data_IF_998949540509
#
_entry.id   IF_998949540509
#
_cell.length_a   1.000
_cell.length_b   1.000
_cell.length_c   1.000
_cell.angle_alpha   90.00
_cell.angle_beta   90.00
_cell.angle_gamma   90.00
#
_symmetry.space_group_name_H-M   'P 1'
#
loop_
_entity.id
_entity.type
_entity.pdbx_description
1 polymer ?
#
# COMPACT_ATOMS: atom_id res chain seq x y z
N UNK A 1 10.11 2.32 -1.80
CA UNK A 1 9.71 2.69 -3.40
C UNK A 1 8.52 3.60 -3.74
N UNK A 2 8.36 4.37 -1.98
CA UNK A 2 8.11 5.83 -2.54
C UNK A 2 8.91 7.13 -2.90
N UNK A 3 8.69 8.22 -3.77
CA UNK A 3 10.10 9.16 -4.25
C UNK A 3 9.44 10.48 -3.47
N UNK A 4 10.68 11.09 -3.56
CA UNK A 4 10.84 12.25 -2.85
C UNK A 4 10.71 13.58 -3.61
N UNK A 5 9.28 13.60 -4.03
CA UNK A 5 8.65 14.49 -4.52
C UNK A 5 8.04 15.59 -4.52
N UNK A 6 7.86 15.74 -2.84
CA UNK A 6 7.14 16.61 -2.08
C UNK A 6 8.17 17.28 -0.98
N UNK A 7 8.69 18.64 -1.04
CA UNK A 7 9.52 18.81 -0.28
C UNK A 7 8.62 18.84 1.20
N UNK A 8 7.48 19.76 1.35
CA UNK A 8 6.98 19.54 2.67
C UNK A 8 6.47 17.83 3.16
N UNK A 9 6.89 17.14 2.44
CA UNK A 9 6.17 15.75 2.94
C UNK A 9 6.75 15.52 3.86
N UNK A 10 6.50 15.30 5.34
CA UNK A 10 6.93 15.14 6.89
C UNK A 10 7.70 13.87 7.06
N UNK A 11 7.58 12.73 6.06
CA UNK A 11 7.47 11.25 6.62
C UNK A 11 8.42 10.25 5.55
N UNK A 12 8.25 10.93 4.42
CA UNK A 12 9.24 10.11 3.03
C UNK A 12 10.64 10.30 3.30
N UNK A 13 10.86 11.44 2.88
CA UNK A 13 11.79 12.20 2.52
C UNK A 13 13.65 11.39 2.80
N UNK A 14 14.31 11.47 3.71
CA UNK A 14 15.33 10.53 3.84
C UNK A 14 15.03 8.75 3.83
N UNK A 15 14.04 8.55 3.61
CA UNK A 15 13.83 7.17 3.70
C UNK A 15 13.48 6.68 2.38
N UNK A 16 13.55 7.71 1.52
CA UNK A 16 13.44 7.49 0.28
C UNK A 16 14.88 7.33 -0.80
N UNK A 17 14.83 6.43 -1.75
CA UNK A 17 16.06 6.63 -2.75
C UNK A 17 16.11 7.54 -3.59
N UNK A 18 15.34 8.54 -4.00
CA UNK A 18 15.13 10.24 -4.43
C UNK A 18 13.74 10.58 -4.97
N UNK A 19 13.92 10.86 -5.89
CA UNK A 19 13.10 11.80 -6.57
C UNK A 19 12.61 11.21 -8.22
N UNK A 20 13.86 10.36 -8.83
CA UNK A 20 13.67 9.78 -10.30
C UNK A 20 13.39 8.65 -9.85
N UNK A 21 12.03 8.59 -10.66
CA UNK A 21 11.70 7.23 -10.80
C UNK A 21 12.13 6.06 -11.14
N UNK A 22 13.03 5.76 -12.16
CA UNK A 22 13.61 4.64 -12.59
C UNK A 22 15.00 4.80 -11.82
N UNK A 23 15.62 5.74 -11.44
CA UNK A 23 16.78 5.58 -10.47
C UNK A 23 15.95 4.75 -8.62
N UNK A 24 14.67 5.29 -8.10
CA UNK A 24 14.36 4.78 -7.16
C UNK A 24 14.16 3.15 -7.35
N UNK A 25 13.34 2.72 -8.57
CA UNK A 25 12.99 1.91 -8.83
C UNK A 25 14.23 0.27 -9.46
N UNK A 26 15.25 1.31 -9.57
CA UNK A 26 16.41 0.59 -9.94
C UNK A 26 17.22 -0.20 -8.25
N UNK A 27 17.34 1.08 -7.80
CA UNK A 27 17.83 0.73 -6.12
C UNK A 27 17.07 -0.43 -5.57
N UNK A 28 15.40 0.18 -6.07
CA UNK A 28 14.51 -0.74 -4.77
C UNK A 28 14.57 -2.13 -5.10
N UNK A 29 14.77 -2.32 -6.82
CA UNK A 29 15.12 -4.00 -7.30
C UNK A 29 16.10 -4.51 -7.06
N UNK A 30 17.62 -3.57 -6.19
CA UNK A 30 18.78 -4.18 -5.87
C UNK A 30 18.54 -4.61 -4.70
N UNK A 31 17.98 -3.64 -3.70
CA UNK A 31 17.70 -4.36 -2.49
C UNK A 31 16.56 -5.38 -2.15
N UNK A 32 15.87 -5.56 -3.14
CA UNK A 32 14.94 -6.99 -3.13
C UNK A 32 15.85 -7.53 -3.13
N UNK A 33 16.31 -8.11 -4.52
CA UNK A 33 17.29 -9.28 -4.58
C UNK A 33 18.52 -9.60 -3.53
N UNK A 34 18.71 -8.45 -3.03
CA UNK A 34 19.80 -8.38 -1.71
C UNK A 34 19.23 -8.87 -0.60
N UNK A 35 17.95 -8.80 -0.05
CA UNK A 35 17.19 -9.45 0.91
C UNK A 35 17.23 -10.92 0.59
N UNK A 36 16.19 -11.34 -0.70
CA UNK A 36 15.70 -12.28 -1.40
C UNK A 36 16.41 -13.58 -1.15
N UNK A 37 18.06 -13.55 -2.17
CA UNK A 37 19.04 -13.90 -1.73
C UNK A 37 19.72 -14.58 -0.79
N UNK A 38 19.28 -13.89 0.65
CA UNK A 38 19.46 -14.53 1.88
C UNK A 38 18.40 -14.98 2.57
N UNK A 39 17.20 -15.14 1.57
CA UNK A 39 15.74 -16.31 1.90
C UNK A 39 15.03 -15.16 3.01
N UNK A 40 15.13 -13.35 3.23
CA UNK A 40 14.36 -12.42 3.60
C UNK A 40 13.77 -12.34 2.94
N UNK A 41 12.11 -12.13 3.34
CA UNK A 41 11.58 -11.46 2.47
C UNK A 41 10.94 -10.27 2.30
N UNK A 42 11.59 -9.49 1.21
CA UNK A 42 11.23 -8.03 0.88
C UNK A 42 10.17 -7.29 0.84
N UNK A 43 10.00 -6.39 1.54
CA UNK A 43 8.29 -5.11 0.91
C UNK A 43 8.64 -4.19 0.19
N UNK A 44 8.13 -3.77 -0.84
CA UNK A 44 7.66 -2.74 -1.22
C UNK A 44 6.55 -1.73 -0.66
N UNK A 45 6.80 -0.77 -0.56
CA UNK A 45 6.35 0.36 0.37
C UNK A 45 6.22 1.50 0.00
N UNK A 46 5.44 2.48 0.11
CA UNK A 46 3.89 2.31 0.33
C UNK A 46 3.07 2.75 -0.86
N UNK A 47 2.57 1.20 -1.80
CA UNK A 47 1.84 1.92 -2.83
C UNK A 47 0.73 2.27 -2.46
N UNK A 48 -0.04 3.08 -3.73
CA UNK A 48 1.03 3.51 -4.90
C UNK A 48 2.10 4.71 -4.56
N UNK A 49 2.22 5.04 -3.68
CA UNK A 49 3.53 6.13 -3.63
C UNK A 49 2.53 7.41 -2.32
N UNK A 50 3.59 7.14 -1.31
CA UNK A 50 3.44 8.34 -0.28
C UNK A 50 3.92 9.76 -0.04
N UNK A 51 4.42 9.78 -1.76
CA UNK A 51 5.77 10.82 -1.77
C UNK A 51 4.99 11.97 -1.78
N UNK A 52 3.94 11.83 -2.34
CA UNK A 52 3.28 13.56 -2.65
C UNK A 52 2.71 13.81 -1.54
N UNK A 53 2.35 13.10 -0.43
CA UNK A 53 1.71 13.81 1.02
C UNK A 53 2.38 15.28 1.69
N UNK A 54 1.19 15.75 2.52
CA UNK A 54 1.77 16.94 3.19
C UNK A 54 1.42 16.56 4.42
N UNK A 55 1.05 15.55 4.48
CA UNK A 55 0.32 15.30 6.06
C UNK A 55 0.54 13.66 6.68
N UNK A 56 1.30 13.55 7.81
CA UNK A 56 1.35 12.30 7.67
C UNK A 56 0.15 11.33 8.51
N UNK A 57 0.19 10.16 7.23
CA UNK A 57 -0.93 9.16 7.91
C UNK A 57 -0.93 8.77 9.34
N UNK A 58 0.14 8.93 10.19
CA UNK A 58 0.03 8.03 11.23
C UNK A 58 -1.30 9.45 12.56
N UNK A 59 -1.23 10.72 11.78
CA UNK A 59 -1.92 11.42 12.71
C UNK A 59 -3.42 11.49 11.72
N UNK A 60 -3.74 11.03 10.48
CA UNK A 60 -5.17 11.14 9.89
C UNK A 60 -4.91 10.49 8.49
N UNK A 61 -5.75 10.78 7.93
CA UNK A 61 -6.10 10.31 6.52
C UNK A 61 -5.06 11.33 5.60
N UNK A 62 -4.32 11.63 5.07
CA UNK A 62 -3.70 12.20 3.93
C UNK A 62 -4.39 11.93 2.85
N UNK A 63 -4.24 13.07 1.57
CA UNK A 63 -4.69 13.15 0.51
C UNK A 63 -3.80 13.32 -0.51
N UNK A 64 -3.64 12.80 -1.86
CA UNK A 64 -3.28 13.14 -3.04
C UNK A 64 -3.77 13.05 -4.03
N UNK A 65 -4.20 14.64 -4.64
CA UNK A 65 -4.73 14.77 -5.39
C UNK A 65 -4.80 14.86 -7.03
N UNK A 66 -3.56 14.19 -7.12
CA UNK A 66 -2.89 13.97 -8.76
C UNK A 66 -3.68 12.49 -9.11
N UNK A 67 -3.75 13.04 -10.82
CA UNK A 67 -4.23 12.16 -11.56
C UNK A 67 -4.26 10.90 -11.37
N UNK A 68 -4.73 9.95 -11.86
CA UNK A 68 -4.69 8.02 -11.91
C UNK A 68 -3.32 8.22 -12.82
N UNK A 69 -3.50 8.88 -14.11
CA UNK A 69 -2.25 8.54 -14.64
C UNK A 69 -0.70 9.56 -14.65
N UNK A 70 -0.97 10.32 -13.93
CA UNK A 70 0.45 10.64 -13.25
C UNK A 70 1.08 9.73 -12.27
N UNK A 71 0.20 9.35 -11.53
CA UNK A 71 0.92 8.45 -10.35
C UNK A 71 0.72 7.16 -11.03
N UNK A 72 0.50 6.50 -11.74
CA UNK A 72 0.38 5.46 -12.46
C UNK A 72 2.11 5.65 -13.32
N UNK A 73 2.39 6.37 -14.32
CA UNK A 73 3.32 7.25 -14.64
C UNK A 73 4.38 7.18 -13.79
N UNK A 74 4.57 7.33 -12.83
CA UNK A 74 5.36 8.07 -11.73
C UNK A 74 5.62 7.02 -10.68
N UNK A 75 4.51 7.45 -9.38
CA UNK A 75 4.75 6.62 -8.34
C UNK A 75 4.93 5.71 -8.61
N UNK A 76 3.88 4.92 -9.19
CA UNK A 76 3.32 3.42 -9.25
C UNK A 76 4.84 2.91 -10.07
N UNK A 77 6.00 3.80 -10.92
CA UNK A 77 6.51 3.30 -11.60
C UNK A 77 8.28 2.26 -10.87
N UNK A 78 8.39 2.63 -9.52
CA UNK A 78 9.70 2.13 -8.70
C UNK A 78 8.57 0.64 -8.11
N UNK A 79 7.26 0.35 -7.84
CA UNK A 79 6.37 -0.54 -7.86
C UNK A 79 6.46 -1.42 -8.68
N UNK A 80 5.91 -1.27 -10.16
CA UNK A 80 6.54 -2.38 -11.18
C UNK A 80 7.98 -2.99 -11.37
N UNK A 81 9.01 -1.84 -10.97
CA UNK A 81 10.15 -2.58 -10.89
C UNK A 81 10.44 -3.70 -9.92
N UNK A 82 9.76 -3.24 -8.57
CA UNK A 82 10.25 -4.04 -7.91
C UNK A 82 9.68 -5.57 -7.60
N UNK A 83 8.07 -5.69 -8.79
CA UNK A 83 7.15 -6.64 -9.17
C UNK A 83 8.10 -7.63 -9.81
N UNK A 84 9.15 -6.36 -11.08
CA UNK A 84 9.94 -7.57 -12.10
C UNK A 84 10.80 -7.85 -10.91
N UNK A 85 11.55 -8.06 -10.42
CA UNK A 85 12.72 -7.99 -9.25
C UNK A 85 12.00 -9.15 -8.28
N UNK A 86 10.82 -9.72 -8.62
CA UNK A 86 9.90 -10.59 -7.35
C UNK A 86 10.17 -10.38 -5.90
N UNK A 87 9.92 -8.76 -5.75
CA UNK A 87 9.27 -8.82 -4.42
C UNK A 87 8.41 -9.99 -4.12
N UNK A 88 8.67 -10.39 -2.25
CA UNK A 88 7.70 -10.95 -1.75
C UNK A 88 6.23 -10.76 -1.38
N UNK A 89 6.56 -9.08 -1.06
CA UNK A 89 5.47 -8.26 -0.41
C UNK A 89 4.84 -7.24 -0.96
N UNK A 90 4.03 -6.55 -1.20
CA UNK A 90 3.66 -5.20 -1.26
C UNK A 90 2.75 -4.51 0.10
N UNK A 91 2.94 -3.14 0.27
CA UNK A 91 2.12 -2.74 1.45
C UNK A 91 1.66 -1.30 0.83
N UNK A 92 0.44 -1.38 0.86
CA UNK A 92 -0.45 -0.36 0.59
C UNK A 92 -0.52 1.02 1.44
N UNK A 93 -0.51 2.26 1.34
CA UNK A 93 -0.15 3.08 2.32
C UNK A 93 -1.69 3.59 3.09
N UNK A 94 -2.21 3.70 4.03
CA UNK A 94 -3.23 4.33 4.65
C UNK A 94 -3.30 5.94 3.63
N UNK A 95 -3.60 6.34 2.44
CA UNK A 95 -3.77 7.72 2.07
C UNK A 95 -4.63 7.48 1.02
N UNK A 96 -5.50 8.46 0.75
CA UNK A 96 -6.49 8.12 -0.52
C UNK A 96 -6.04 9.25 -1.61
N UNK A 97 -6.60 8.88 -2.63
CA UNK A 97 -6.20 9.03 -4.09
C UNK A 97 -7.52 9.21 -4.89
N UNK A 98 -8.01 10.40 -4.64
CA UNK A 98 -9.58 10.81 -5.48
C UNK A 98 -9.55 10.99 -7.05
N UNK A 99 -7.88 11.17 -7.29
CA UNK A 99 -8.09 10.83 -8.66
C UNK A 99 -7.77 10.01 -9.43
N UNK A 100 -7.92 8.63 -8.74
CA UNK A 100 -7.32 7.65 -8.96
C UNK A 100 -9.20 6.91 -8.61
N UNK A 101 -9.29 6.56 -7.41
CA UNK A 101 -10.35 6.38 -6.96
C UNK A 101 -11.11 7.41 -6.23
N UNK A 102 -12.23 7.76 -7.12
CA UNK A 102 -13.57 8.75 -6.53
C UNK A 102 -14.15 8.35 -5.41
N UNK A 103 -14.41 7.23 -4.48
CA UNK A 103 -15.00 6.66 -3.41
C UNK A 103 -14.18 7.34 -2.13
N UNK A 104 -13.05 8.33 -2.41
CA UNK A 104 -11.99 8.39 -1.09
C UNK A 104 -11.51 7.14 -0.32
N UNK A 105 -11.29 6.09 -0.43
CA UNK A 105 -10.53 5.44 0.22
C UNK A 105 -9.43 5.13 0.03
N UNK A 106 -8.88 5.11 1.10
CA UNK A 106 -7.44 4.50 1.05
C UNK A 106 -6.68 3.44 0.15
N UNK A 107 -5.57 3.88 -0.07
CA UNK A 107 -5.02 2.41 -1.44
C UNK A 107 -5.29 1.44 -0.25
N UNK A 108 -5.18 1.16 1.01
CA UNK A 108 -5.06 -0.05 1.44
C UNK A 108 -6.74 -0.63 1.51
N UNK A 109 -7.78 0.38 1.33
CA UNK A 109 -8.93 -0.11 1.21
C UNK A 109 -9.95 -0.06 -0.28
N UNK A 110 -8.95 -0.05 -1.13
CA UNK A 110 -9.27 0.63 -2.64
C UNK A 110 -9.14 -0.79 -3.43
N UNK A 111 -10.25 -1.63 -3.76
CA UNK A 111 -10.37 -2.91 -4.77
C UNK A 111 -9.79 -2.34 -6.14
N UNK A 112 -9.86 -1.22 -6.70
CA UNK A 112 -9.25 -0.18 -7.72
C UNK A 112 -7.58 -0.37 -7.93
N UNK A 113 -7.25 -0.09 -6.85
CA UNK A 113 -6.00 0.43 -6.57
C UNK A 113 -5.42 -1.62 -6.44
N UNK A 114 -5.63 -1.72 -5.53
CA UNK A 114 -5.19 -2.75 -5.20
C UNK A 114 -5.60 -4.35 -6.63
N UNK A 115 -7.00 -3.98 -7.26
CA UNK A 115 -6.93 -4.30 -8.78
C UNK A 115 -5.47 -4.41 -9.62
N UNK A 116 -5.55 -2.83 -9.78
CA UNK A 116 -4.13 -2.45 -10.51
C UNK A 116 -3.17 -3.26 -10.29
N UNK A 117 -2.47 -3.49 -9.00
CA UNK A 117 -1.66 -3.45 -8.35
C UNK A 117 -1.59 -5.54 -8.80
N UNK A 118 -2.68 -6.38 -8.71
CA UNK A 118 -2.57 -7.54 -9.29
C UNK A 118 -2.80 -7.86 -10.63
N UNK A 119 -3.50 -7.12 -11.47
CA UNK A 119 -3.90 -7.21 -12.91
C UNK A 119 -3.05 -6.90 -13.63
N UNK A 120 -2.64 -5.43 -13.54
CA UNK A 120 -1.94 -4.39 -14.57
C UNK A 120 -0.58 -4.76 -14.49
N UNK A 121 -0.13 -4.43 -12.77
CA UNK A 121 1.19 -4.71 -12.20
C UNK A 121 1.78 -6.28 -12.21
N UNK A 122 0.70 -7.04 -12.29
CA UNK A 122 1.13 -8.36 -12.04
C UNK A 122 1.52 -9.29 -11.04
N UNK A 123 1.38 -8.46 -9.87
CA UNK A 123 1.90 -9.00 -8.43
C UNK A 123 1.16 -10.08 -8.01
N UNK A 124 1.64 -11.34 -7.47
CA UNK A 124 1.24 -12.56 -7.07
C UNK A 124 1.77 -12.34 -5.65
N UNK A 125 2.33 -12.07 -5.14
CA UNK A 125 2.67 -11.74 -3.47
C UNK A 125 1.64 -11.39 -2.62
N UNK A 126 2.28 -11.54 -1.36
CA UNK A 126 1.54 -10.88 -0.20
C UNK A 126 1.23 -9.49 -0.33
N UNK A 127 -0.10 -9.12 0.03
CA UNK A 127 -0.25 -7.80 -0.02
C UNK A 127 -0.93 -7.40 1.24
N UNK A 128 -0.15 -7.08 2.67
CA UNK A 128 0.25 -6.83 3.68
C UNK A 128 -0.20 -5.22 4.20
N UNK A 129 -1.40 -5.12 4.48
CA UNK A 129 -1.98 -3.50 5.19
C UNK A 129 -0.74 -2.38 5.91
N UNK A 130 -0.95 -1.52 5.76
CA UNK A 130 0.31 -0.64 6.41
C UNK A 130 -0.70 -0.89 8.05
N UNK A 131 0.26 -0.38 8.80
CA UNK A 131 -0.31 -0.76 10.48
C UNK A 131 -1.83 -0.40 10.88
N UNK A 132 -2.51 -0.54 11.30
CA UNK A 132 -4.08 -0.49 12.00
C UNK A 132 -3.36 0.56 13.24
N UNK A 133 -2.70 0.83 13.65
CA UNK A 133 -2.47 1.96 14.54
C UNK A 133 -2.27 3.36 14.20
N UNK A 134 -2.33 3.55 12.83
CA UNK A 134 -2.44 4.52 12.97
C UNK A 134 -3.84 5.02 12.12
N UNK A 135 -3.78 6.48 12.26
CA UNK A 135 -4.83 7.31 11.99
C UNK A 135 -6.06 7.03 10.65
N UNK A 136 -4.70 7.40 9.70
CA UNK A 136 -5.27 7.06 8.57
C UNK A 136 -6.45 5.44 8.56
N UNK A 137 -5.60 4.52 8.97
CA UNK A 137 -6.53 3.35 9.00
C UNK A 137 -7.85 3.21 9.67
N UNK A 138 -8.05 3.87 10.93
CA UNK A 138 -9.09 3.85 11.65
C UNK A 138 -9.88 5.14 11.24
N UNK A 139 -9.66 6.65 10.87
CA UNK A 139 -10.08 7.33 9.92
C UNK A 139 -11.62 7.24 9.60
N UNK A 140 -12.33 6.49 8.89
CA UNK A 140 -13.24 6.23 8.54
C UNK A 140 -14.23 5.43 9.18
N UNK A 141 -13.51 4.43 9.59
CA UNK A 141 -14.24 2.80 10.40
C UNK A 141 -13.45 2.33 11.56
N UNK A 142 -14.39 1.95 12.93
CA UNK A 142 -13.28 0.96 13.27
C UNK A 142 -12.74 0.03 13.47
N UNK A 143 -11.78 -0.63 14.09
CA UNK A 143 -10.53 -1.46 13.60
C UNK A 143 -11.06 -2.59 12.84
N UNK A 144 -11.87 -3.26 13.59
CA UNK A 144 -12.85 -4.38 13.16
C UNK A 144 -13.46 -4.46 11.77
N UNK A 145 -14.66 -3.06 11.46
CA UNK A 145 -14.69 -3.23 10.26
C UNK A 145 -13.93 -2.66 8.80
N UNK A 146 -12.63 -1.88 9.48
CA UNK A 146 -11.65 -1.32 8.66
C UNK A 146 -10.04 -2.74 7.68
N UNK A 147 -10.63 -3.40 9.38
CA UNK A 147 -9.95 -4.77 8.51
C UNK A 147 -10.84 -5.79 7.59
N UNK A 148 -12.03 -5.94 8.17
CA UNK A 148 -12.62 -6.47 6.70
C UNK A 148 -12.47 -5.37 5.29
N UNK A 149 -12.99 -4.60 5.66
CA UNK A 149 -12.57 -3.56 4.21
C UNK A 149 -11.50 -3.75 3.50
N UNK A 150 -10.01 -4.19 4.09
CA UNK A 150 -9.05 -4.52 4.00
C UNK A 150 -8.79 -5.61 3.08
N UNK A 151 -9.38 -6.66 4.10
CA UNK A 151 -9.13 -8.05 3.06
C UNK A 151 -10.26 -7.97 1.95
N UNK A 152 -11.60 -7.20 1.97
CA UNK A 152 -12.23 -7.27 0.62
C UNK A 152 -11.44 -6.55 -0.45
N UNK A 153 -11.16 -5.62 0.13
CA UNK A 153 -10.57 -4.98 -1.28
C UNK A 153 -9.04 -5.85 -1.87
N UNK A 154 -8.66 -6.43 -1.50
CA UNK A 154 -7.28 -7.22 -1.86
C UNK A 154 -5.90 -7.32 -0.96
N UNK A 155 -6.50 -6.95 0.41
CA UNK A 155 -5.00 -7.40 1.34
C UNK A 155 -4.69 -8.53 1.36
N UNK A 156 -3.86 -9.49 2.16
CA UNK A 156 -3.73 -10.71 2.52
C UNK A 156 -3.59 -11.02 3.77
N UNK A 157 -3.03 -9.96 4.75
CA UNK A 157 -2.28 -9.43 5.68
C UNK A 157 -2.72 -8.59 6.51
N UNK A 158 -3.06 -8.29 7.63
CA UNK A 158 -3.77 -7.40 8.86
C UNK A 158 -2.23 -6.99 9.54
N UNK A 159 -1.54 -5.97 9.79
CA UNK A 159 -0.59 -5.17 10.06
C UNK A 159 -0.77 -4.86 11.46
N UNK A 160 -0.56 -5.09 12.99
CA UNK A 160 -0.62 -4.37 13.87
C UNK A 160 -2.26 -4.40 14.23
N UNK A 161 -2.84 -4.97 13.98
CA UNK A 161 -4.33 -4.94 14.83
C UNK A 161 -4.16 -4.30 16.70
N UNK A 162 -5.12 -3.52 16.92
CA UNK A 162 -5.15 -2.88 18.70
C UNK A 162 -5.84 -4.17 19.24
N UNK A 163 -7.10 -4.02 18.52
CA UNK A 163 -8.07 -5.37 19.08
C UNK A 163 -8.07 -6.60 17.94
N UNK A 164 -6.74 -7.30 18.48
CA UNK A 164 -6.82 -8.54 17.55
C UNK A 164 -8.51 -9.22 17.70
N UNK A 165 -8.67 -9.27 19.48
CA UNK A 165 -9.61 -10.41 19.61
C UNK A 165 -11.13 -9.82 18.65
N UNK A 166 -11.36 -8.39 18.93
CA UNK A 166 -12.71 -8.04 18.13
C UNK A 166 -12.73 -8.23 16.42
N UNK A 167 -11.56 -7.80 15.53
CA UNK A 167 -10.80 -7.72 14.89
C UNK A 167 -10.97 -9.57 14.44
N UNK A 168 -10.43 -10.58 14.87
CA UNK A 168 -11.07 -12.12 14.76
C UNK A 168 -12.17 -12.29 14.66
N UNK A 169 -13.19 -12.03 15.35
CA UNK A 169 -14.70 -11.68 15.30
C UNK A 169 -15.19 -11.28 14.37
N UNK A 170 -14.71 -10.07 13.85
CA UNK A 170 -15.24 -9.08 12.51
C UNK A 170 -15.21 -9.85 11.48
N UNK A 171 -13.67 -11.01 11.22
CA UNK A 171 -13.65 -11.67 9.92
C UNK A 171 -14.79 -12.49 9.39
N UNK A 172 -15.88 -13.11 10.42
CA UNK A 172 -16.81 -13.20 9.90
C UNK A 172 -17.33 -12.60 8.92
N UNK A 173 -17.35 -11.38 8.57
CA UNK A 173 -17.84 -10.29 7.93
C UNK A 173 -17.07 -10.58 6.32
N UNK A 174 -15.88 -11.14 6.28
CA UNK A 174 -15.36 -10.98 5.19
C UNK A 174 -16.45 -12.10 4.07
N UNK A 175 -16.35 -11.27 2.97
CA UNK A 175 -16.66 -11.76 1.66
C UNK A 175 -16.59 -12.92 1.26
N UNK A 176 -17.38 -14.09 0.50
CA UNK A 176 -17.12 -15.29 0.58
C UNK A 176 -16.52 -15.48 -0.71
N UNK A 177 -16.59 -14.59 -1.40
CA UNK A 177 -15.60 -14.25 -3.11
C UNK A 177 -14.09 -13.96 -2.51
N UNK A 178 -13.70 -13.40 -1.84
CA UNK A 178 -12.24 -13.13 -1.37
C UNK A 178 -11.63 -14.51 -0.23
N UNK A 179 -12.54 -14.91 0.00
CA UNK A 179 -12.01 -15.92 1.48
C UNK A 179 -11.87 -16.98 -0.37
N UNK A 180 -12.45 -17.73 -1.11
CA UNK A 180 -12.15 -18.22 -2.26
C UNK A 180 -10.77 -17.88 -2.71
N UNK A 181 -10.21 -16.54 -3.32
CA UNK A 181 -9.30 -15.84 -4.08
C UNK A 181 -8.33 -16.02 -2.79
N UNK A 182 -8.45 -16.60 -1.78
CA UNK A 182 -7.49 -16.54 -0.79
C UNK A 182 -6.98 -18.22 -0.74
N UNK A 183 -7.42 -19.16 -1.14
CA UNK A 183 -7.46 -20.75 -0.92
C UNK A 183 -6.79 -21.24 -2.42
#
# INVERSE_FOLDING_TARGET
CDLDVEPKNPIVQTRSFGADPAGVGRHAAAWIKGCQEHFVMACAKHFPGHGRTTTDSHAGLPIVEAPAADLQQTDVAPFAEAVKAGVASVMPAFVAYPGWDPSGAAAGFSPVMLGYLRKEIGFDGLVVTDAFIMGGATAAAPEGSAAVAALNAGCDMLLYPTDWAGVVQSLEAVSPDRIEQAL
#
